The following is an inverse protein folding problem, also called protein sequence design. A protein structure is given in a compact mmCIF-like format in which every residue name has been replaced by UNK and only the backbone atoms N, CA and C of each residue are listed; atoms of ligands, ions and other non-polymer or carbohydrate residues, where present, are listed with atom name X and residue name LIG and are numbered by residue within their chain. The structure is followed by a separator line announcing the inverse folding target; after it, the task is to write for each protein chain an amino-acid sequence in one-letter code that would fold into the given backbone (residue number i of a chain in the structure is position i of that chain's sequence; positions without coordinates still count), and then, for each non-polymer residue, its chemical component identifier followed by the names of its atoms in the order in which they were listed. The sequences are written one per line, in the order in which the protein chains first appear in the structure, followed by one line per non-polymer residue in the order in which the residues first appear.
data_IF_565169592557
#
_entry.id   IF_565169592557
#
_cell.length_a   1.000
_cell.length_b   1.000
_cell.length_c   1.000
_cell.angle_alpha   90.00
_cell.angle_beta   90.00
_cell.angle_gamma   90.00
#
_symmetry.space_group_name_H-M   'P 1'
#
loop_
_entity.id
_entity.type
_entity.pdbx_description
1 polymer ?
#
# COMPACT_ATOMS: atom_id res chain seq x y z
N UNK A 1 5.32 13.79 -0.37
CA UNK A 1 6.23 12.58 -1.18
C UNK A 1 4.85 12.22 -2.75
N UNK A 2 5.75 11.90 -3.29
CA UNK A 2 4.62 11.48 -5.00
C UNK A 2 4.75 10.09 -4.98
N UNK A 3 3.46 9.50 -5.38
CA UNK A 3 3.10 8.49 -5.64
C UNK A 3 4.24 7.55 -6.18
N UNK A 4 5.08 8.52 -7.13
CA UNK A 4 6.10 7.60 -7.63
C UNK A 4 7.20 7.18 -6.73
N UNK A 5 7.89 7.85 -5.99
CA UNK A 5 8.59 8.02 -4.82
C UNK A 5 7.34 6.90 -3.99
N UNK A 6 6.09 6.79 -3.64
CA UNK A 6 5.97 5.85 -2.57
C UNK A 6 6.34 4.68 -3.44
N UNK A 7 5.93 4.34 -4.66
CA UNK A 7 5.94 2.62 -5.71
C UNK A 7 7.47 2.54 -5.27
N UNK A 8 8.35 3.21 -5.42
CA UNK A 8 9.99 3.01 -5.18
C UNK A 8 10.66 2.44 -3.70
N UNK A 9 9.53 3.34 -2.76
CA UNK A 9 10.15 2.90 -1.56
C UNK A 9 9.55 1.24 -1.22
N UNK A 10 7.98 0.67 -2.10
CA UNK A 10 7.06 -0.08 -2.09
C UNK A 10 8.13 -1.74 -2.41
N UNK A 11 8.78 -1.21 -4.09
CA UNK A 11 9.97 -2.09 -4.54
C UNK A 11 11.03 -2.54 -3.82
N UNK A 12 11.03 -1.67 -2.49
CA UNK A 12 12.56 -1.94 -1.59
C UNK A 12 11.95 -3.46 -0.69
N UNK A 13 11.02 -3.51 -0.88
CA UNK A 13 10.14 -5.17 0.01
C UNK A 13 10.79 -6.67 -0.53
N UNK A 14 11.42 -6.15 -1.99
CA UNK A 14 11.72 -7.52 -2.66
C UNK A 14 10.73 -8.23 -3.24
N UNK A 15 9.13 -7.75 -3.08
CA UNK A 15 8.13 -8.57 -3.67
C UNK A 15 7.38 -7.83 -4.71
N UNK A 16 6.64 -8.80 -5.27
CA UNK A 16 5.99 -7.95 -6.70
C UNK A 16 5.35 -6.97 -6.08
N UNK A 17 5.02 -5.99 -7.02
CA UNK A 17 4.02 -4.84 -6.34
C UNK A 17 3.56 -4.33 -7.53
N UNK A 18 1.49 -4.32 -7.92
CA UNK A 18 1.14 -3.75 -8.57
C UNK A 18 0.26 -2.67 -8.11
N UNK A 19 -0.31 -2.22 -8.96
CA UNK A 19 -0.69 -0.71 -9.05
C UNK A 19 -2.50 -0.95 -9.22
N UNK A 20 -3.00 -0.77 -8.36
CA UNK A 20 -4.78 -1.55 -8.23
C UNK A 20 -5.01 -3.01 -8.64
N UNK A 21 -4.15 -3.68 -9.31
CA UNK A 21 -4.24 -4.57 -9.62
C UNK A 21 -3.27 -5.34 -10.63
N UNK A 22 -3.56 -6.58 -9.94
CA UNK A 22 -2.89 -7.66 -11.59
C UNK A 22 -3.25 -8.25 -12.60
N UNK A 23 -2.99 -8.20 -13.36
CA UNK A 23 -3.66 -8.95 -14.97
C UNK A 23 -4.66 -10.53 -14.39
N UNK A 24 -5.73 -10.16 -14.60
CA UNK A 24 -6.26 -11.77 -14.54
C UNK A 24 -5.02 -13.04 -15.01
N UNK A 25 -4.93 -13.63 -14.36
CA UNK A 25 -4.34 -15.01 -14.88
C UNK A 25 -2.70 -14.80 -14.78
N UNK A 26 -2.22 -13.86 -14.14
CA UNK A 26 -0.84 -12.87 -14.13
C UNK A 26 -0.70 -13.01 -12.37
N UNK A 27 -1.47 -13.00 -11.87
CA UNK A 27 -1.51 -12.72 -10.56
C UNK A 27 -0.04 -13.53 -10.06
N UNK A 28 1.09 -12.81 -9.48
CA UNK A 28 2.04 -13.57 -8.49
C UNK A 28 1.60 -14.99 -7.61
N UNK A 29 2.22 -15.84 -7.23
CA UNK A 29 1.96 -16.39 -5.86
C UNK A 29 2.68 -15.32 -4.88
N UNK A 30 1.79 -15.36 -4.05
CA UNK A 30 2.08 -14.53 -2.35
C UNK A 30 3.18 -15.03 -2.09
N UNK A 31 4.16 -14.35 -1.47
CA UNK A 31 3.49 -13.20 -1.05
C UNK A 31 3.50 -11.92 -2.39
N UNK A 32 2.67 -11.13 -2.17
CA UNK A 32 2.97 -9.80 -3.69
C UNK A 32 2.07 -8.35 -2.90
N UNK A 33 2.06 -7.59 -3.37
CA UNK A 33 1.66 -6.37 -2.81
C UNK A 33 0.95 -6.01 -3.98
N UNK A 34 -0.55 -5.68 -3.65
CA UNK A 34 -1.62 -4.35 -4.31
C UNK A 34 -1.38 -2.98 -3.65
N UNK A 35 -1.66 -2.11 -4.29
CA UNK A 35 -1.57 -0.66 -4.07
C UNK A 35 -2.59 0.63 -4.92
N UNK A 36 -3.19 0.83 -4.46
CA UNK A 36 -3.97 1.96 -4.93
C UNK A 36 -4.30 3.39 -4.03
N UNK A 37 -4.21 4.40 -4.95
CA UNK A 37 -5.25 5.67 -4.58
C UNK A 37 -6.54 5.26 -4.56
N UNK A 38 -7.07 5.07 -3.06
CA UNK A 38 -8.40 5.27 -2.83
C UNK A 38 -9.54 5.96 -3.06
N UNK A 39 -8.80 7.89 -2.58
CA UNK A 39 -9.21 9.07 -2.47
C UNK A 39 -8.00 10.02 -2.35
N UNK A 40 -8.58 11.34 -2.45
CA UNK A 40 -7.65 12.66 -2.78
C UNK A 40 -8.73 13.52 -1.87
N UNK A 41 -7.82 13.84 -0.80
CA UNK A 41 -8.18 14.70 0.00
C UNK A 41 -7.32 16.24 -0.20
N UNK A 42 -8.28 17.35 -0.95
CA UNK A 42 -7.59 18.54 -1.36
C UNK A 42 -8.01 19.93 -1.03
N UNK A 43 -7.20 20.43 -0.38
CA UNK A 43 -7.76 21.58 0.45
C UNK A 43 -7.16 22.84 -0.55
N UNK A 44 -7.70 23.86 -0.96
CA UNK A 44 -7.97 24.72 -2.16
C UNK A 44 -9.01 25.89 -1.83
N UNK A 45 -8.60 27.15 -2.38
CA UNK A 45 -9.60 27.79 -2.49
C UNK A 45 -9.46 28.46 -3.94
N UNK A 46 -10.00 29.70 -4.56
CA UNK A 46 -10.43 30.19 -5.87
C UNK A 46 -10.10 29.41 -7.38
N UNK A 47 -10.48 28.29 -7.25
CA UNK A 47 -10.11 27.00 -8.19
C UNK A 47 -8.87 26.17 -7.88
N UNK A 48 -8.37 26.71 -7.46
CA UNK A 48 -6.38 26.14 -7.03
C UNK A 48 -6.60 25.27 -5.67
N UNK A 49 -6.15 24.19 -5.60
CA UNK A 49 -5.62 23.69 -4.38
C UNK A 49 -4.14 23.80 -4.11
N UNK A 50 -3.87 24.24 -3.45
CA UNK A 50 -2.64 24.84 -2.45
C UNK A 50 -2.13 23.50 -1.32
N UNK A 51 -2.94 22.26 -1.17
CA UNK A 51 -2.88 21.06 -0.26
C UNK A 51 -3.10 20.03 -1.16
N UNK A 52 -2.36 18.91 -1.49
CA UNK A 52 -3.08 18.02 -1.96
C UNK A 52 -2.56 16.78 -0.92
N UNK A 53 -3.40 15.65 -0.43
CA UNK A 53 -3.31 14.89 0.06
C UNK A 53 -3.75 13.33 -0.72
N UNK A 54 -3.04 12.46 -1.30
CA UNK A 54 -3.44 11.04 -1.58
C UNK A 54 -3.97 10.02 -0.39
N UNK A 55 -4.67 9.55 -0.24
CA UNK A 55 -5.23 8.27 0.91
C UNK A 55 -4.92 7.10 -0.16
N UNK A 56 -3.86 6.11 0.26
CA UNK A 56 -3.10 4.82 0.08
C UNK A 56 -3.95 3.84 0.87
N UNK A 57 -4.23 3.14 0.10
CA UNK A 57 -5.09 1.36 0.50
C UNK A 57 -3.46 0.61 -0.15
N UNK A 58 -2.39 0.11 1.08
CA UNK A 58 -1.50 -0.68 0.71
C UNK A 58 -1.73 -2.13 1.23
N UNK A 59 -2.38 -3.20 0.32
CA UNK A 59 -2.37 -4.42 0.65
C UNK A 59 -1.24 -5.51 0.35
N UNK A 60 -0.89 -6.21 1.65
CA UNK A 60 -0.26 -6.95 1.26
C UNK A 60 -0.89 -8.47 1.24
N UNK A 61 -0.83 -9.65 0.66
CA UNK A 61 -1.05 -11.09 0.46
C UNK A 61 -0.52 -11.86 0.86
N UNK A 62 -0.59 -12.79 1.70
CA UNK A 62 0.74 -13.87 2.42
C UNK A 62 -0.29 -15.35 2.25
N UNK A 63 0.14 -16.59 1.99
CA UNK A 63 -0.33 -17.85 2.20
C UNK A 63 -0.59 -18.54 3.11
N UNK A 64 0.29 -17.80 4.64
CA UNK A 64 0.11 -18.07 5.85
C UNK A 64 0.09 -16.48 6.43
N UNK A 65 -0.33 -16.55 8.01
CA UNK A 65 0.33 -15.58 8.67
C UNK A 65 1.54 -16.01 8.62
N UNK A 66 2.50 -14.29 8.00
CA UNK A 66 4.03 -14.51 8.15
C UNK A 66 4.45 -13.16 9.09
N UNK A 67 4.51 -13.33 10.07
CA UNK A 67 4.49 -11.87 11.18
C UNK A 67 6.30 -11.54 10.56
N UNK A 68 7.24 -12.04 9.85
CA UNK A 68 8.80 -11.93 9.53
C UNK A 68 8.27 -10.88 8.14
N UNK A 69 7.71 -11.25 7.39
CA UNK A 69 7.09 -9.87 6.26
C UNK A 69 6.19 -9.00 6.73
N UNK A 70 5.52 -9.30 7.67
CA UNK A 70 4.81 -7.90 8.07
C UNK A 70 5.41 -6.96 9.28
N UNK A 71 6.29 -7.83 9.78
CA UNK A 71 7.30 -6.79 10.79
C UNK A 71 7.98 -5.87 9.25
N UNK A 72 8.52 -6.60 8.07
CA UNK A 72 9.09 -5.92 7.34
C UNK A 72 9.17 -4.72 6.62
N UNK A 73 7.35 -4.88 6.31
CA UNK A 73 6.56 -4.02 6.12
C UNK A 73 6.70 -3.00 6.87
N UNK A 74 6.30 -3.12 7.87
CA UNK A 74 6.37 -2.13 9.00
C UNK A 74 7.75 -1.12 9.26
N UNK A 75 8.89 -1.99 9.00
CA UNK A 75 10.23 -1.19 9.18
C UNK A 75 10.47 -0.78 8.25
N UNK A 76 9.71 -1.20 6.91
CA UNK A 76 9.88 -0.17 5.75
C UNK A 76 9.64 1.09 5.70
N UNK A 77 8.03 1.10 6.19
CA UNK A 77 7.41 2.17 6.46
C UNK A 77 8.20 3.23 7.52
N UNK A 78 8.05 2.63 8.48
CA UNK A 78 9.08 3.64 9.23
C UNK A 78 10.00 3.98 9.15
N UNK A 79 11.09 3.08 8.69
CA UNK A 79 12.31 3.82 8.32
C UNK A 79 12.01 4.78 7.20
N UNK A 80 10.83 4.95 6.27
CA UNK A 80 10.60 6.35 5.50
C UNK A 80 10.14 6.97 6.12
N UNK A 81 9.57 7.04 7.18
CA UNK A 81 9.02 8.49 8.57
C UNK A 81 7.50 8.45 7.41
N UNK A 82 6.89 7.02 7.37
CA UNK A 82 5.36 7.03 6.63
C UNK A 82 4.29 6.64 7.94
N UNK A 83 3.34 7.06 8.16
CA UNK A 83 2.77 6.71 9.26
C UNK A 83 1.39 6.22 8.33
N UNK A 84 1.19 5.13 9.54
CA UNK A 84 0.54 4.09 8.56
C UNK A 84 -0.70 3.62 9.74
N UNK A 85 -2.00 3.24 9.40
CA UNK A 85 -2.65 2.24 10.43
C UNK A 85 -2.94 1.27 9.57
N UNK A 86 -3.18 -0.19 9.99
CA UNK A 86 -3.37 -1.37 9.20
C UNK A 86 -4.64 -2.33 10.13
N UNK A 87 -5.07 -3.02 9.07
CA UNK A 87 -5.64 -4.07 9.39
C UNK A 87 -5.69 -5.19 8.96
N UNK A 88 -6.20 -6.84 9.42
CA UNK A 88 -5.37 -8.19 9.07
C UNK A 88 -6.98 -8.63 8.62
N UNK A 89 -7.03 -9.04 7.60
CA UNK A 89 -8.42 -9.98 7.56
C UNK A 89 -8.08 -11.05 6.82
N UNK A 90 -8.58 -12.76 7.15
CA UNK A 90 -8.52 -13.64 5.94
C UNK A 90 -9.47 -13.68 5.09
N UNK A 91 -9.04 -13.76 3.81
CA UNK A 91 -10.02 -14.04 2.84
C UNK A 91 -9.97 -15.60 2.04
N UNK A 92 -11.36 -16.59 2.98
CA UNK A 92 -11.58 -17.59 3.18
C UNK A 92 -11.58 -18.01 1.57
N UNK A 93 -12.31 -17.59 0.73
CA UNK A 93 -12.42 -18.52 -0.39
C UNK A 93 -11.10 -17.84 -1.14
N UNK A 94 -10.45 -17.66 -1.25
CA UNK A 94 -8.49 -17.66 -1.96
C UNK A 94 -7.66 -17.87 -0.66
N UNK A 95 -7.77 -18.66 0.83
CA UNK A 95 -7.78 -19.20 1.29
C UNK A 95 -5.88 -17.75 1.87
N UNK A 96 -6.13 -16.76 1.71
CA UNK A 96 -4.60 -15.99 2.04
C UNK A 96 -5.17 -15.37 2.93
N UNK A 97 -4.59 -14.71 3.67
CA UNK A 97 -3.64 -13.26 4.81
C UNK A 97 -4.06 -12.04 4.10
N UNK A 98 -4.46 -11.11 4.17
CA UNK A 98 -4.34 -9.59 4.07
C UNK A 98 -4.42 -8.95 5.29
N UNK A 99 -3.38 -8.06 4.62
CA UNK A 99 -3.03 -7.17 5.90
C UNK A 99 -3.29 -5.49 4.72
N UNK A 100 -3.69 -4.85 5.21
CA UNK A 100 -3.99 -3.42 4.30
C UNK A 100 -3.91 -2.04 5.44
N UNK A 101 -2.77 -1.54 5.02
CA UNK A 101 -2.06 -0.39 5.26
C UNK A 101 -3.05 1.00 4.90
N UNK A 102 -3.12 1.85 5.28
CA UNK A 102 -4.31 3.08 5.40
C UNK A 102 -3.26 4.23 5.66
N UNK A 103 -2.65 4.91 4.38
CA UNK A 103 -1.48 5.51 4.56
C UNK A 103 -1.71 7.25 4.20
N UNK A 104 -1.74 8.46 4.22
CA UNK A 104 -2.21 9.30 3.86
C UNK A 104 -0.31 10.03 3.63
N UNK A 105 -0.49 10.17 1.85
CA UNK A 105 0.63 11.22 1.44
C UNK A 105 -0.03 12.36 1.41
N UNK A 106 1.46 13.26 2.14
CA UNK A 106 1.03 14.44 1.59
C UNK A 106 1.88 14.92 0.91
N UNK A 107 1.69 15.34 -0.61
CA UNK A 107 2.47 15.78 -1.79
C UNK A 107 1.29 15.94 -2.63
N UNK A 108 1.60 17.45 -2.84
CA UNK A 108 1.19 18.01 -4.38
C UNK A 108 1.92 18.65 -4.85
#
# INVERSE_FOLDING_TARGET
MTLKDFYNILIKSKLPVAYHHFEEGRSPAPPFIVYLVKDSENAGADNWSYHKTLNLQVELYTLKKDLEIETKMDDLFDSHSIFFDKVETYISTEKLYQITYYISLNGG
#
